data_IF_692606960361
#
_entry.id   IF_692606960361
#
_cell.length_a   1.000
_cell.length_b   1.000
_cell.length_c   1.000
_cell.angle_alpha   90.00
_cell.angle_beta   90.00
_cell.angle_gamma   90.00
#
_symmetry.space_group_name_H-M   'P 1'
#
loop_
_entity.id
_entity.type
_entity.pdbx_description
1 polymer ?
#
# COMPACT_ATOMS: atom_id res chain seq x y z
N UNK A 1 -1.87 2.56 -25.59
CA UNK A 1 -2.10 3.47 -26.05
C UNK A 1 -2.38 5.02 -25.03
N UNK A 2 -2.82 4.86 -23.85
CA UNK A 2 -2.48 5.56 -22.79
C UNK A 2 -0.98 5.83 -22.27
N UNK A 3 -0.12 4.53 -22.25
CA UNK A 3 1.47 5.15 -22.16
C UNK A 3 2.12 5.92 -23.43
N UNK A 4 1.77 5.63 -24.41
CA UNK A 4 2.08 6.21 -26.01
C UNK A 4 1.93 7.92 -25.68
N UNK A 5 0.78 8.05 -25.38
CA UNK A 5 -0.23 9.51 -25.35
C UNK A 5 0.75 10.04 -24.24
N UNK A 6 0.97 9.73 -23.10
CA UNK A 6 1.78 9.69 -21.73
C UNK A 6 3.36 10.12 -22.44
N UNK A 7 3.83 9.12 -23.11
CA UNK A 7 5.37 9.24 -23.66
C UNK A 7 5.30 10.85 -24.27
N UNK A 8 4.62 11.07 -25.44
CA UNK A 8 4.08 11.95 -26.66
C UNK A 8 3.80 13.33 -25.83
N UNK A 9 3.10 13.27 -24.27
CA UNK A 9 2.94 14.89 -23.63
C UNK A 9 4.58 15.17 -23.19
N UNK A 10 5.12 13.80 -22.46
CA UNK A 10 6.13 14.41 -21.82
C UNK A 10 7.72 14.73 -22.57
N UNK A 11 7.62 14.27 -23.73
CA UNK A 11 8.64 14.78 -24.79
C UNK A 11 8.38 16.17 -25.67
N UNK A 12 7.58 16.56 -25.15
CA UNK A 12 6.74 17.64 -26.29
C UNK A 12 7.32 18.66 -24.82
N UNK A 13 7.52 18.76 -23.65
CA UNK A 13 7.78 19.34 -22.39
C UNK A 13 9.44 19.03 -22.52
N UNK A 14 9.92 18.05 -22.99
CA UNK A 14 11.50 18.20 -22.97
C UNK A 14 12.14 17.19 -21.47
N UNK A 15 10.85 16.50 -20.97
CA UNK A 15 11.33 15.92 -19.90
C UNK A 15 11.99 14.48 -19.97
N UNK A 16 13.02 14.35 -19.49
CA UNK A 16 13.62 12.45 -19.87
C UNK A 16 12.79 11.91 -19.24
N UNK A 17 12.64 10.33 -19.86
CA UNK A 17 11.52 9.25 -19.80
C UNK A 17 12.26 8.26 -19.93
N UNK A 18 12.03 7.74 -18.48
CA UNK A 18 12.66 6.10 -18.51
C UNK A 18 11.45 5.37 -17.83
N UNK A 19 10.98 3.82 -18.65
CA UNK A 19 10.19 3.05 -18.29
C UNK A 19 10.91 1.64 -17.48
N UNK A 20 10.13 1.33 -16.61
CA UNK A 20 10.55 0.15 -15.59
C UNK A 20 11.28 -1.02 -17.11
N UNK A 21 11.73 -1.78 -16.59
CA UNK A 21 12.59 -2.77 -17.62
C UNK A 21 11.66 -3.70 -18.08
N UNK A 22 10.41 -4.39 -17.32
CA UNK A 22 9.62 -5.13 -17.70
C UNK A 22 8.47 -4.49 -18.45
N UNK A 23 8.41 -3.41 -18.39
CA UNK A 23 7.09 -2.61 -19.35
C UNK A 23 7.77 -1.91 -20.59
N UNK A 24 8.93 -1.65 -20.23
CA UNK A 24 9.76 -1.42 -21.69
C UNK A 24 9.42 -2.32 -22.20
N UNK A 25 10.50 -3.42 -21.95
CA UNK A 25 10.61 -4.92 -22.65
C UNK A 25 9.06 -5.23 -23.59
N UNK A 26 7.62 -5.03 -23.08
CA UNK A 26 6.65 -5.01 -23.32
C UNK A 26 5.90 -4.28 -24.84
N UNK A 27 6.45 -3.00 -24.60
CA UNK A 27 6.08 -1.79 -25.31
C UNK A 27 6.91 -1.31 -26.10
N UNK A 28 8.58 -1.78 -26.38
CA UNK A 28 9.12 -1.45 -27.31
C UNK A 28 8.88 -0.60 -28.71
N UNK A 29 8.32 -1.92 -28.92
CA UNK A 29 7.76 -1.63 -30.74
C UNK A 29 6.89 -0.52 -30.91
N UNK A 30 5.94 0.10 -29.91
CA UNK A 30 4.90 1.10 -29.69
C UNK A 30 5.86 2.57 -29.27
N UNK A 31 6.45 2.09 -28.56
CA UNK A 31 7.49 4.01 -28.16
C UNK A 31 8.21 4.50 -29.27
N UNK A 32 7.91 6.06 -28.86
CA UNK A 32 9.25 6.55 -30.22
C UNK A 32 10.59 6.15 -30.09
N UNK A 33 11.75 6.52 -30.71
CA UNK A 33 12.57 6.15 -30.65
C UNK A 33 13.84 7.22 -28.94
N UNK A 34 14.50 6.56 -28.38
CA UNK A 34 15.10 7.38 -27.46
C UNK A 34 14.35 7.26 -25.65
N UNK A 35 13.87 6.22 -25.97
CA UNK A 35 13.00 5.92 -24.16
C UNK A 35 14.10 5.30 -23.58
N UNK A 36 14.66 5.37 -22.39
CA UNK A 36 15.34 4.33 -21.83
C UNK A 36 14.50 3.27 -20.92
N UNK A 37 15.31 2.61 -20.54
CA UNK A 37 14.51 1.60 -18.89
C UNK A 37 15.32 1.83 -18.14
N UNK A 38 14.85 1.39 -16.95
CA UNK A 38 15.65 1.45 -15.65
C UNK A 38 14.64 -0.19 -14.59
N UNK A 39 16.13 -0.67 -13.97
CA UNK A 39 15.56 -1.93 -13.08
C UNK A 39 15.74 -1.35 -11.78
N UNK A 40 16.68 -0.45 -11.36
CA UNK A 40 16.51 0.29 -10.34
C UNK A 40 16.71 1.67 -10.22
N UNK A 41 16.19 2.60 -9.19
CA UNK A 41 15.85 4.21 -9.01
C UNK A 41 17.24 4.28 -8.19
N UNK A 42 17.51 5.98 -8.51
CA UNK A 42 18.36 6.41 -7.91
C UNK A 42 17.96 7.67 -7.09
N UNK A 43 18.79 8.59 -7.14
CA UNK A 43 18.30 9.80 -6.58
C UNK A 43 18.42 10.95 -7.77
N UNK A 44 18.81 10.37 -9.11
CA UNK A 44 18.71 11.42 -10.31
C UNK A 44 17.51 11.58 -10.76
N UNK A 45 16.50 10.77 -10.33
CA UNK A 45 15.39 10.59 -10.86
C UNK A 45 14.30 11.46 -10.03
N UNK A 46 13.30 12.46 -10.83
CA UNK A 46 12.74 13.96 -10.24
C UNK A 46 11.22 13.03 -9.75
N UNK A 47 10.97 11.94 -10.43
CA UNK A 47 9.14 11.50 -10.10
C UNK A 47 9.31 10.29 -10.63
N UNK A 48 8.35 9.61 -10.23
CA UNK A 48 7.73 8.32 -10.37
C UNK A 48 6.33 8.30 -10.71
N UNK A 49 6.31 8.12 -12.20
CA UNK A 49 4.72 7.57 -12.46
C UNK A 49 3.98 6.66 -12.83
N UNK A 50 2.92 6.57 -11.67
CA UNK A 50 2.53 4.56 -11.64
C UNK A 50 1.28 4.78 -12.49
N UNK A 51 0.79 4.20 -13.42
CA UNK A 51 -0.26 4.27 -14.34
C UNK A 51 -0.82 2.59 -14.09
N UNK A 52 -2.46 2.66 -12.92
CA UNK A 52 -2.77 1.28 -13.00
C UNK A 52 -3.73 2.03 -11.81
N UNK A 53 -4.24 1.21 -10.89
CA UNK A 53 -4.79 1.40 -9.77
C UNK A 53 -3.51 1.13 -8.67
N UNK A 54 -4.45 1.53 -7.33
CA UNK A 54 -3.83 0.98 -6.19
C UNK A 54 -2.84 0.32 -6.33
N UNK A 55 -3.07 -0.80 -6.44
CA UNK A 55 -1.98 -2.17 -6.40
C UNK A 55 -0.81 -2.14 -7.31
N UNK A 56 -0.62 -1.18 -8.47
CA UNK A 56 0.53 -0.63 -9.05
C UNK A 56 1.60 0.34 -7.95
N UNK A 57 0.56 0.65 -7.69
CA UNK A 57 1.16 1.92 -6.66
C UNK A 57 1.83 1.19 -5.43
N UNK A 58 1.30 0.36 -5.22
CA UNK A 58 2.12 -0.76 -4.05
C UNK A 58 3.31 -1.75 -4.85
N UNK A 59 3.29 -2.03 -6.37
CA UNK A 59 4.44 -2.10 -6.59
C UNK A 59 5.50 -1.09 -7.04
N UNK A 60 5.27 -0.05 -7.10
CA UNK A 60 5.96 1.24 -7.25
C UNK A 60 6.29 1.66 -5.91
N UNK A 61 6.10 1.80 -5.23
CA UNK A 61 6.67 1.69 -3.43
C UNK A 61 8.47 0.68 -3.71
N UNK A 62 8.02 -0.12 -4.12
CA UNK A 62 8.85 -1.05 -4.00
C UNK A 62 10.85 -1.22 -4.36
N UNK A 63 9.85 0.25 -5.71
CA UNK A 63 11.36 0.38 -6.33
C UNK A 63 11.94 1.96 -5.88
N UNK A 64 11.62 2.61 -5.36
CA UNK A 64 11.32 4.20 -4.64
C UNK A 64 11.85 3.59 -3.48
N UNK A 65 11.66 2.76 -2.77
CA UNK A 65 12.21 2.99 -0.74
C UNK A 65 12.26 3.88 -0.17
N UNK A 66 13.72 3.81 0.15
CA UNK A 66 14.15 5.09 0.76
C UNK A 66 14.33 6.76 0.25
N UNK A 67 14.30 5.99 -1.27
CA UNK A 67 14.73 7.38 -2.15
C UNK A 67 14.25 8.88 -1.92
N UNK A 68 13.17 8.65 -1.37
CA UNK A 68 12.22 9.84 -1.22
C UNK A 68 12.28 10.94 -2.47
N UNK A 69 11.83 9.56 -3.91
CA UNK A 69 11.28 10.19 -4.95
C UNK A 69 10.07 10.28 -4.92
N UNK A 70 9.13 11.24 -5.18
CA UNK A 70 7.73 11.61 -5.20
C UNK A 70 7.29 10.10 -6.30
N UNK A 71 6.28 9.96 -5.57
CA UNK A 71 5.25 9.39 -6.82
C UNK A 71 4.03 9.90 -6.98
N UNK A 72 3.68 9.81 -7.95
CA UNK A 72 2.06 10.58 -8.56
C UNK A 72 1.41 8.95 -9.30
N UNK A 73 0.00 9.05 -9.23
CA UNK A 73 -0.82 7.89 -9.27
C UNK A 73 -1.67 8.24 -10.98
N UNK A 74 -1.70 7.51 -11.48
CA UNK A 74 -3.01 7.72 -12.33
C UNK A 74 -3.57 6.45 -12.71
N UNK A 75 -5.00 6.73 -12.42
CA UNK A 75 -5.56 5.75 -12.53
C UNK A 75 -6.09 5.65 -14.09
N UNK A 76 -6.43 4.18 -14.43
CA UNK A 76 -6.77 3.13 -15.72
C UNK A 76 -7.86 3.21 -15.73
N UNK A 77 -8.32 2.58 -14.29
CA UNK A 77 -9.62 1.57 -14.17
C UNK A 77 -10.85 2.73 -13.43
N UNK A 78 -11.05 1.71 -12.34
CA UNK A 78 -12.15 2.28 -11.03
C UNK A 78 -11.12 3.20 -10.36
N UNK A 79 -11.68 4.23 -9.39
CA UNK A 79 -10.60 5.19 -8.67
C UNK A 79 -10.24 4.05 -7.40
N UNK A 80 -9.17 4.64 -7.49
CA UNK A 80 -8.35 4.08 -6.14
C UNK A 80 -8.25 5.04 -4.85
N UNK A 81 -7.85 4.96 -3.87
CA UNK A 81 -7.57 5.92 -3.13
C UNK A 81 -5.56 6.29 -2.93
N UNK A 82 -4.93 5.49 -3.85
CA UNK A 82 -3.53 5.86 -4.48
C UNK A 82 -3.35 6.55 -5.26
N UNK A 83 -4.23 5.58 -6.51
CA UNK A 83 -4.43 6.29 -7.96
C UNK A 83 -5.54 7.14 -8.19
N UNK A 84 -5.32 8.74 -7.43
CA UNK A 84 -6.07 9.70 -7.79
C UNK A 84 -6.71 10.07 -9.49
N UNK A 85 -5.58 10.36 -9.94
CA UNK A 85 -5.82 11.26 -11.40
C UNK A 85 -6.16 9.88 -12.39
N UNK A 86 -7.34 10.78 -12.69
CA UNK A 86 -8.29 10.18 -14.27
C UNK A 86 -7.23 9.77 -15.12
N UNK A 87 -7.10 8.96 -16.07
CA UNK A 87 -6.43 9.16 -17.44
C UNK A 87 -7.12 10.11 -18.40
N UNK A 88 -8.21 10.37 -18.43
CA UNK A 88 -8.64 11.45 -19.21
C UNK A 88 -8.01 12.42 -19.23
N UNK A 89 -7.98 12.79 -17.57
CA UNK A 89 -7.38 14.46 -17.38
C UNK A 89 -5.49 14.53 -17.28
N UNK A 90 -5.31 13.17 -18.26
CA UNK A 90 -3.73 13.31 -17.79
C UNK A 90 -2.36 14.17 -18.45
N UNK A 91 -3.13 15.14 -19.42
CA UNK A 91 -2.71 16.32 -20.08
C UNK A 91 -2.58 17.59 -18.88
N UNK A 92 -3.72 17.68 -17.58
CA UNK A 92 -3.87 18.90 -17.14
C UNK A 92 -2.97 18.53 -15.82
N UNK A 93 -3.16 17.28 -15.43
CA UNK A 93 -2.01 16.44 -14.60
C UNK A 93 -0.53 16.61 -14.70
N UNK A 94 -0.21 16.27 -15.94
CA UNK A 94 1.48 16.73 -16.03
C UNK A 94 1.36 18.17 -16.13
N UNK A 95 0.72 19.14 -17.05
CA UNK A 95 0.89 20.36 -16.59
C UNK A 95 1.11 20.93 -15.69
N UNK A 96 0.30 20.64 -14.02
CA UNK A 96 0.59 21.17 -13.12
C UNK A 96 1.55 20.71 -12.78
N UNK A 97 2.24 18.99 -12.70
CA UNK A 97 3.25 19.13 -11.89
C UNK A 97 4.54 19.95 -12.72
N UNK A 98 4.45 19.96 -13.71
CA UNK A 98 5.86 20.65 -14.32
C UNK A 98 5.63 21.50 -14.06
N UNK A 99 4.83 22.57 -13.13
CA UNK A 99 4.82 24.04 -13.24
C UNK A 99 4.62 24.48 -11.78
N UNK A 100 5.21 22.97 -10.90
CA UNK A 100 5.06 22.44 -9.68
C UNK A 100 3.40 23.17 -8.81
N UNK A 101 2.35 23.28 -9.62
CA UNK A 101 1.13 23.12 -8.83
C UNK A 101 0.72 21.83 -8.12
N UNK A 102 1.51 21.73 -7.25
CA UNK A 102 0.87 20.31 -6.25
C UNK A 102 1.29 20.60 -4.85
N UNK A 103 1.09 19.42 -3.99
CA UNK A 103 1.30 19.49 -2.60
C UNK A 103 2.21 17.71 -2.34
N UNK A 104 2.64 17.85 -1.64
CA UNK A 104 3.00 16.45 -1.42
C UNK A 104 2.85 16.17 -0.13
N UNK A 105 2.19 14.47 -0.39
CA UNK A 105 1.77 14.30 1.06
C UNK A 105 3.08 13.24 1.77
N UNK A 106 2.86 13.04 2.83
CA UNK A 106 4.12 11.65 3.49
C UNK A 106 2.89 10.72 3.72
N UNK A 107 3.45 9.15 3.06
CA UNK A 107 2.57 7.97 3.92
C UNK A 107 3.46 7.45 5.12
N UNK A 108 3.60 7.49 6.06
CA UNK A 108 4.02 6.27 6.96
C UNK A 108 4.22 5.07 6.03
N UNK A 109 4.56 4.28 6.64
CA UNK A 109 4.75 2.60 6.24
C UNK A 109 5.09 2.27 7.69
N UNK A 110 4.75 1.00 7.87
CA UNK A 110 5.37 -0.15 8.63
C UNK A 110 6.57 -1.28 7.88
N UNK A 111 7.50 -1.59 9.02
CA UNK A 111 8.27 -2.31 8.33
C UNK A 111 8.14 -3.71 9.94
N UNK A 112 8.35 -5.08 8.99
CA UNK A 112 8.82 -6.18 10.07
C UNK A 112 9.92 -6.89 10.16
N UNK A 113 10.28 -6.97 11.41
CA UNK A 113 11.62 -8.09 11.66
C UNK A 113 10.69 -9.58 12.28
N UNK A 114 11.60 -10.66 12.22
CA UNK A 114 11.63 -11.77 12.17
C UNK A 114 12.45 -12.60 12.75
N UNK A 115 12.54 -13.30 13.97
CA UNK A 115 13.46 -13.62 15.03
C UNK A 115 14.03 -14.74 14.07
N UNK A 116 13.95 -15.55 13.18
CA UNK A 116 14.51 -16.44 12.28
C UNK A 116 14.67 -15.65 10.89
N UNK A 117 15.79 -15.33 10.54
CA UNK A 117 16.16 -14.54 8.73
C UNK A 117 15.34 -15.47 7.82
N UNK A 118 14.64 -14.50 7.22
CA UNK A 118 14.09 -14.80 6.21
C UNK A 118 14.26 -13.56 5.08
N UNK A 119 14.47 -14.76 3.91
CA UNK A 119 15.39 -13.98 2.95
C UNK A 119 14.33 -13.59 1.97
N UNK A 120 13.65 -13.63 1.99
CA UNK A 120 12.58 -12.88 1.14
C UNK A 120 11.77 -11.00 1.84
N UNK A 121 11.73 -11.65 2.97
CA UNK A 121 11.62 -10.62 3.93
C UNK A 121 12.12 -9.36 3.81
N UNK A 122 13.86 -10.45 4.06
CA UNK A 122 15.26 -9.16 3.79
C UNK A 122 15.36 -8.44 3.41
N UNK A 123 14.80 -9.02 1.77
CA UNK A 123 14.44 -7.65 0.85
C UNK A 123 13.75 -6.67 0.50
N UNK A 124 12.74 -6.80 1.39
CA UNK A 124 11.55 -6.09 0.74
C UNK A 124 10.56 -6.20 2.12
N UNK A 125 10.87 -5.43 3.92
CA UNK A 125 10.16 -6.07 4.50
C UNK A 125 9.14 -5.00 5.22
N UNK A 126 8.97 -3.89 4.27
CA UNK A 126 8.03 -2.84 4.62
C UNK A 126 6.43 -2.79 4.15
N UNK A 127 5.67 -1.90 4.43
CA UNK A 127 4.18 -2.26 3.74
C UNK A 127 3.77 -0.82 3.53
N UNK A 128 3.14 -0.43 3.22
CA UNK A 128 2.30 0.93 2.58
C UNK A 128 0.81 1.24 3.52
N UNK A 129 0.22 0.08 3.25
CA UNK A 129 -0.90 -0.31 3.63
C UNK A 129 -0.91 -1.63 4.87
N UNK A 130 -0.71 -2.75 4.79
CA UNK A 130 -0.77 -3.43 5.96
C UNK A 130 -0.03 -4.88 6.02
N UNK A 131 0.72 -4.90 7.61
CA UNK A 131 0.94 -6.65 7.53
C UNK A 131 0.08 -7.29 7.84
N UNK A 132 -0.39 -8.07 7.31
CA UNK A 132 -1.16 -9.49 7.95
C UNK A 132 -0.72 -10.60 8.18
N UNK A 133 -1.08 -11.25 9.50
CA UNK A 133 -0.52 -12.51 9.56
C UNK A 133 -1.88 -13.13 9.24
N UNK A 134 -2.32 -14.32 8.70
CA UNK A 134 -2.74 -15.79 8.86
C UNK A 134 -2.58 -16.96 9.01
N UNK A 135 -3.57 -17.73 9.13
CA UNK A 135 -3.75 -19.32 8.84
C UNK A 135 -2.75 -19.30 7.40
N UNK A 136 -2.45 -20.74 7.41
CA UNK A 136 -1.74 -20.90 6.13
C UNK A 136 -3.18 -22.21 5.13
N UNK A 137 -3.96 -22.63 5.97
CA UNK A 137 -5.05 -23.91 5.79
C UNK A 137 -6.42 -23.24 6.16
N UNK A 138 -7.43 -23.48 5.73
CA UNK A 138 -9.07 -23.63 6.18
C UNK A 138 -9.33 -24.24 6.86
N UNK A 139 -8.95 -24.92 7.26
CA UNK A 139 -8.98 -25.67 8.65
C UNK A 139 -9.37 -25.55 9.91
N UNK A 140 -8.46 -24.83 10.38
CA UNK A 140 -8.20 -24.47 12.04
C UNK A 140 -7.72 -22.82 12.06
N UNK A 141 -8.44 -22.20 12.98
CA UNK A 141 -8.20 -21.36 13.45
C UNK A 141 -6.68 -21.23 14.05
N UNK A 142 -5.80 -20.18 14.07
CA UNK A 142 -4.77 -19.63 14.66
C UNK A 142 -5.06 -18.86 15.66
N UNK A 143 -3.99 -19.00 16.92
CA UNK A 143 -3.85 -17.95 18.17
C UNK A 143 -2.89 -17.28 18.08
N UNK A 144 -2.97 -15.76 18.16
CA UNK A 144 -1.98 -14.74 17.39
C UNK A 144 -1.98 -13.93 19.24
N UNK A 145 -0.95 -14.41 20.12
CA UNK A 145 -0.45 -13.98 20.86
C UNK A 145 0.28 -12.28 20.91
N UNK A 146 -0.45 -10.86 21.14
CA UNK A 146 -0.01 -10.21 20.34
C UNK A 146 0.03 -8.99 22.06
N UNK A 147 1.39 -8.43 21.52
CA UNK A 147 1.98 -7.31 22.80
C UNK A 147 2.43 -6.13 21.68
N UNK A 148 2.27 -5.12 23.28
CA UNK A 148 2.53 -3.77 22.61
C UNK A 148 3.75 -3.24 23.84
N UNK A 149 5.17 -2.68 23.34
CA UNK A 149 5.96 -2.23 23.69
C UNK A 149 6.01 -3.50 24.98
N UNK A 150 6.53 -4.57 24.11
CA UNK A 150 6.20 -5.56 25.55
C UNK A 150 5.36 -5.88 26.40
N UNK A 151 4.61 -5.42 26.69
CA UNK A 151 3.27 -5.69 27.26
C UNK A 151 1.54 -6.39 26.49
N UNK A 152 1.59 -7.11 27.46
CA UNK A 152 0.60 -8.43 26.72
C UNK A 152 -0.46 -7.48 26.60
N UNK A 153 -1.01 -7.83 25.27
CA UNK A 153 -2.40 -7.35 24.78
C UNK A 153 -3.16 -7.87 25.10
N UNK A 154 -3.32 -8.93 24.66
CA UNK A 154 -4.19 -10.17 24.04
C UNK A 154 -3.78 -11.64 23.13
N UNK A 155 -4.70 -12.36 23.09
CA UNK A 155 -4.53 -13.81 22.62
C UNK A 155 -5.76 -13.69 21.21
N UNK A 156 -5.40 -13.01 20.09
CA UNK A 156 -6.82 -13.33 19.08
C UNK A 156 -6.65 -14.65 18.73
N UNK A 157 -7.92 -14.91 18.65
CA UNK A 157 -8.21 -16.03 17.91
C UNK A 157 -9.07 -16.32 17.12
N UNK A 158 -8.18 -16.45 15.71
CA UNK A 158 -8.86 -15.71 14.46
C UNK A 158 -8.46 -16.13 13.36
N UNK A 159 -9.15 -15.99 12.06
CA UNK A 159 -8.34 -16.42 11.09
C UNK A 159 -7.21 -15.72 10.76
N UNK A 160 -6.80 -14.35 10.91
CA UNK A 160 -5.48 -13.73 10.95
C UNK A 160 -5.61 -12.10 11.87
N UNK A 161 -4.83 -11.60 11.71
CA UNK A 161 -4.69 -10.46 12.25
C UNK A 161 -3.96 -9.12 11.60
N UNK A 162 -4.52 -8.09 11.38
CA UNK A 162 -4.40 -7.11 10.58
C UNK A 162 -3.46 -6.19 11.17
N UNK A 163 -2.57 -5.78 11.04
CA UNK A 163 -2.07 -4.30 11.02
C UNK A 163 -1.56 -3.32 10.34
N UNK A 164 -2.60 -1.91 10.53
CA UNK A 164 -2.64 -1.16 9.19
C UNK A 164 -1.85 0.30 9.73
N UNK A 165 -1.43 0.68 8.43
CA UNK A 165 -1.27 2.42 8.40
C UNK A 165 -2.23 3.15 8.09
N UNK A 166 -2.52 4.03 8.16
CA UNK A 166 -3.79 5.01 7.94
C UNK A 166 -3.95 5.08 6.76
N UNK A 167 -3.16 4.56 5.50
CA UNK A 167 -2.96 4.55 4.60
C UNK A 167 -3.90 2.97 3.65
N UNK A 168 -3.55 2.48 4.88
CA UNK A 168 -4.20 1.33 4.56
C UNK A 168 -5.66 0.68 5.22
N UNK A 169 -5.67 1.75 6.24
CA UNK A 169 -7.53 1.78 7.05
C UNK A 169 -8.53 1.73 5.74
N UNK A 170 -7.57 2.36 4.83
CA UNK A 170 -9.41 1.96 3.63
C UNK A 170 -8.57 0.44 2.77
N UNK A 171 -7.74 -0.40 3.03
CA UNK A 171 -7.56 -1.52 2.40
C UNK A 171 -8.06 -3.02 3.04
N UNK A 172 -7.44 -4.09 3.09
CA UNK A 172 -7.84 -5.21 4.07
C UNK A 172 -8.81 -4.75 5.12
N UNK A 173 -7.71 -4.18 6.13
CA UNK A 173 -8.31 -3.42 7.67
C UNK A 173 -9.80 -3.05 7.41
N UNK A 174 -10.10 -2.24 6.01
CA UNK A 174 -11.36 -2.06 6.22
C UNK A 174 -12.84 -2.84 5.69
N UNK A 175 -12.29 -4.00 4.84
CA UNK A 175 -12.79 -5.22 4.69
C UNK A 175 -13.37 -6.15 6.12
N UNK A 176 -12.36 -6.29 6.90
CA UNK A 176 -12.45 -6.56 8.26
C UNK A 176 -13.57 -5.71 9.62
N UNK A 177 -13.77 -4.73 9.04
CA UNK A 177 -14.49 -3.81 10.14
C UNK A 177 -13.72 -2.82 10.36
N UNK A 178 -12.31 -2.59 9.89
CA UNK A 178 -11.05 -1.18 10.77
C UNK A 178 -11.83 -0.48 10.23
N UNK A 179 -11.91 0.97 11.39
CA UNK A 179 -12.02 2.43 11.30
C UNK A 179 -11.42 2.65 10.23
N UNK A 180 -11.92 3.87 8.85
CA UNK A 180 -10.88 4.46 7.98
C UNK A 180 -10.51 5.65 8.82
N UNK A 181 -9.28 5.76 8.61
CA UNK A 181 -8.37 6.85 9.11
C UNK A 181 -7.78 7.88 7.87
N UNK A 182 -7.92 8.92 8.40
CA UNK A 182 -7.15 9.98 7.79
C UNK A 182 -6.00 9.78 7.75
N UNK A 183 -5.12 9.93 6.18
CA UNK A 183 -3.86 9.54 5.84
C UNK A 183 -2.74 9.97 6.81
N UNK A 184 -3.24 11.44 7.19
CA UNK A 184 -1.99 12.18 8.01
C UNK A 184 -1.98 11.87 9.65
N UNK A 185 -2.65 11.02 9.86
CA UNK A 185 -2.70 10.45 11.38
C UNK A 185 -1.89 9.45 11.78
N UNK A 186 -1.05 9.91 13.11
CA UNK A 186 0.32 9.40 13.35
C UNK A 186 -0.38 7.93 14.57
N UNK A 187 -0.85 6.70 13.75
CA UNK A 187 -1.27 5.73 14.36
C UNK A 187 -1.68 4.68 13.13
N UNK A 188 -1.65 3.58 14.10
CA UNK A 188 -2.07 2.02 13.06
C UNK A 188 -3.54 1.29 13.97
N UNK A 189 -3.46 0.90 13.02
CA UNK A 189 -4.96 -0.10 13.48
C UNK A 189 -4.51 -1.86 13.40
N UNK A 190 -4.69 -2.44 14.71
CA UNK A 190 -5.30 -3.85 14.85
C UNK A 190 -6.26 -4.16 14.50
N UNK A 191 -6.64 -4.98 13.73
CA UNK A 191 -8.00 -5.56 12.56
C UNK A 191 -8.12 -7.50 12.86
N UNK A 192 -8.50 -7.72 13.83
CA UNK A 192 -8.72 -9.44 13.52
C UNK A 192 -9.64 -9.46 12.79
N UNK A 193 -9.06 -10.73 11.96
CA UNK A 193 -10.22 -11.39 10.87
C UNK A 193 -10.61 -12.07 10.98
N UNK A 194 -12.11 -12.62 11.23
CA UNK A 194 -13.04 -13.42 11.32
C UNK A 194 -12.60 -14.01 13.11
N UNK A 195 -12.48 -12.98 13.81
CA UNK A 195 -12.48 -13.68 15.36
C UNK A 195 -13.38 -14.58 15.37
N UNK A 196 -13.01 -15.40 16.69
CA UNK A 196 -14.02 -16.16 17.12
C UNK A 196 -14.20 -15.76 18.17
N UNK A 197 -13.92 -14.81 18.86
CA UNK A 197 -14.36 -13.91 20.41
C UNK A 197 -15.24 -13.12 19.65
N UNK A 198 -16.35 -13.18 19.76
CA UNK A 198 -17.85 -11.71 19.78
C UNK A 198 -17.44 -10.11 19.87
N UNK A 199 -16.46 -10.16 20.98
CA UNK A 199 -15.87 -8.80 21.97
C UNK A 199 -14.56 -8.05 20.98
N UNK A 200 -13.75 -9.02 20.26
CA UNK A 200 -12.75 -8.64 19.91
C UNK A 200 -13.05 -7.12 18.50
N UNK A 201 -12.20 -6.19 18.66
CA UNK A 201 -12.93 -5.07 18.15
C UNK A 201 -11.49 -4.64 17.49
N UNK A 202 -11.18 -3.99 16.21
CA UNK A 202 -10.32 -3.08 15.81
C UNK A 202 -9.69 -2.24 16.77
N UNK A 203 -8.60 -2.01 17.42
CA UNK A 203 -7.72 -1.14 17.97
C UNK A 203 -6.81 0.12 17.47
N UNK A 204 -6.98 0.71 17.60
CA UNK A 204 -6.00 2.16 17.23
C UNK A 204 -4.91 2.41 17.86
N UNK A 205 -3.66 2.59 17.87
CA UNK A 205 -2.75 2.99 18.68
C UNK A 205 -1.64 3.63 18.18
N UNK A 206 -0.98 4.09 18.61
CA UNK A 206 0.20 5.70 18.33
C UNK A 206 1.20 4.74 17.71
N UNK A 207 1.46 4.96 16.38
CA UNK A 207 2.23 4.42 15.48
C UNK A 207 3.71 4.20 15.72
N UNK A 208 4.16 4.98 16.90
CA UNK A 208 5.50 4.78 17.27
C UNK A 208 5.34 3.10 18.22
N UNK A 209 4.57 2.94 18.44
CA UNK A 209 4.10 1.43 19.42
C UNK A 209 5.01 0.20 18.47
N UNK A 210 5.82 -0.34 18.95
CA UNK A 210 5.72 -1.51 18.33
C UNK A 210 4.96 -2.69 19.10
N UNK A 211 4.47 -3.53 18.10
CA UNK A 211 3.49 -5.06 18.28
C UNK A 211 4.71 -6.05 17.81
N UNK A 212 4.64 -7.01 18.92
CA UNK A 212 5.09 -8.71 18.87
C UNK A 212 4.16 -9.47 18.64
N UNK A 213 4.27 -10.12 17.96
CA UNK A 213 2.94 -11.17 17.22
C UNK A 213 3.62 -12.86 17.55
N UNK A 214 2.80 -13.21 18.54
CA UNK A 214 3.40 -14.91 18.41
C UNK A 214 2.09 -15.60 17.89
N UNK A 215 2.45 -16.08 16.72
CA UNK A 215 1.49 -17.59 16.06
C UNK A 215 1.40 -19.10 16.73
N UNK A 216 0.23 -19.36 16.83
CA UNK A 216 0.37 -20.87 17.94
C UNK A 216 -0.99 -21.00 16.71
N UNK A 217 -0.91 -22.66 15.87
CA UNK A 217 -1.88 -23.28 15.91
C UNK A 217 -1.07 -24.50 15.60
N UNK A 218 -2.07 -25.49 14.88
CA UNK A 218 -2.57 -27.27 14.60
C UNK A 218 -1.54 -26.99 13.74
N UNK A 219 -1.06 -25.88 12.04
CA UNK A 219 -0.10 -26.15 11.69
C UNK A 219 1.33 -25.38 11.92
N UNK A 220 2.54 -26.30 11.20
CA UNK A 220 3.62 -25.48 11.82
C UNK A 220 4.16 -24.14 11.48
N UNK A 221 3.58 -23.63 10.55
CA UNK A 221 3.28 -22.63 9.62
C UNK A 221 2.23 -21.30 9.68
N UNK A 222 2.28 -20.47 9.03
CA UNK A 222 1.75 -19.60 8.86
C UNK A 222 1.95 -18.88 7.95
N UNK A 223 0.94 -18.08 7.09
CA UNK A 223 1.46 -16.57 6.15
C UNK A 223 1.73 -15.44 7.03
N UNK A 224 2.64 -14.57 6.18
CA UNK A 224 2.66 -13.02 6.84
C UNK A 224 2.59 -12.71 4.84
N UNK A 225 1.70 -11.67 5.08
CA UNK A 225 1.71 -10.77 3.98
C UNK A 225 2.00 -9.31 4.22
N UNK A 226 2.72 -8.40 3.06
CA UNK A 226 2.84 -6.96 3.57
C UNK A 226 2.61 -6.83 1.98
N UNK A 227 1.36 -5.60 1.73
CA UNK A 227 0.59 -5.34 1.22
C UNK A 227 0.08 -6.86 -0.05
N UNK A 228 0.55 -6.79 -0.61
CA UNK A 228 0.07 -8.07 -1.65
C UNK A 228 1.25 -8.95 -1.79
N UNK A 229 2.62 -9.07 -1.34
CA UNK A 229 3.75 -9.57 -1.04
C UNK A 229 3.21 -10.86 0.29
N UNK A 230 3.10 -12.16 -0.25
CA UNK A 230 2.95 -13.04 0.85
C UNK A 230 4.25 -14.24 0.78
N UNK A 231 4.58 -14.67 2.00
CA UNK A 231 5.76 -15.54 2.23
C UNK A 231 4.80 -16.43 3.38
N UNK A 232 5.46 -17.81 3.41
CA UNK A 232 5.20 -18.83 4.78
C UNK A 232 6.14 -18.19 5.87
N UNK A 233 6.00 -18.43 7.27
CA UNK A 233 6.65 -18.48 8.49
C UNK A 233 6.56 -19.53 9.38
N UNK A 234 7.54 -20.15 9.80
CA UNK A 234 7.25 -21.07 10.76
C UNK A 234 6.42 -20.68 12.27
N UNK A 235 5.87 -21.13 12.98
CA UNK A 235 5.24 -20.68 14.14
C UNK A 235 6.35 -20.68 15.24
N UNK A 236 8.01 -20.73 15.32
CA UNK A 236 8.74 -20.58 16.16
C UNK A 236 8.78 -18.92 15.97
N UNK A 237 9.26 -18.54 14.92
CA UNK A 237 9.21 -17.09 14.50
C UNK A 237 7.99 -16.26 15.61
N UNK A 238 9.02 -15.28 16.04
CA UNK A 238 8.25 -13.85 16.38
C UNK A 238 8.38 -12.73 15.62
N UNK A 239 7.40 -12.51 15.06
CA UNK A 239 7.42 -11.08 14.76
C UNK A 239 6.74 -9.94 14.98
N UNK A 240 7.91 -8.64 14.89
CA UNK A 240 7.95 -7.66 15.07
C UNK A 240 7.39 -6.61 14.30
N UNK A 241 6.64 -5.86 14.34
CA UNK A 241 6.12 -4.68 13.52
C UNK A 241 6.16 -3.40 14.48
N UNK A 242 6.84 -2.37 13.46
CA UNK A 242 6.76 -0.70 13.85
C UNK A 242 6.91 -0.17 12.76
N UNK A 243 6.74 0.96 12.93
CA UNK A 243 7.06 2.24 12.11
C UNK A 243 8.24 1.95 11.18
N UNK A 244 8.33 2.26 10.06
CA UNK A 244 8.93 2.23 9.45
C UNK A 244 10.19 3.62 9.30
N UNK A 245 11.45 3.99 9.43
CA UNK A 245 12.32 4.98 9.26
C UNK A 245 12.12 5.90 8.28
N UNK A 246 11.52 5.79 7.15
CA UNK A 246 11.05 6.57 5.68
C UNK A 246 9.82 6.26 5.74
N UNK A 247 9.05 7.30 4.99
CA UNK A 247 8.12 7.49 4.41
C UNK A 247 7.71 7.84 2.73
N UNK A 248 7.00 7.71 2.49
CA UNK A 248 6.36 7.37 0.70
C UNK A 248 6.13 9.37 0.77
N UNK A 249 6.31 10.14 -0.56
CA UNK A 249 6.05 10.77 -0.66
C UNK A 249 4.88 10.74 -1.74
N UNK A 250 4.02 11.53 -1.47
CA UNK A 250 2.87 11.21 -2.89
C UNK A 250 2.28 12.53 -3.27
N UNK A 251 2.52 12.96 -4.91
CA UNK A 251 1.98 14.04 -5.26
C UNK A 251 0.16 14.06 -5.24
N UNK A 252 -0.07 15.41 -4.91
CA UNK A 252 -1.56 15.37 -5.04
C UNK A 252 -2.18 16.90 -5.70
N UNK A 253 -2.65 16.72 -6.59
CA UNK A 253 -2.72 18.11 -7.33
C UNK A 253 -4.02 18.98 -6.17
N UNK A 254 -4.10 20.33 -6.68
CA UNK A 254 -5.42 20.70 -5.90
C UNK A 254 -6.81 20.72 -6.04
N UNK A 255 -7.07 20.18 -6.87
CA UNK A 255 -8.22 19.03 -6.76
C UNK A 255 -8.76 18.15 -6.62
N UNK A 256 -7.53 17.29 -5.95
CA UNK A 256 -7.17 15.79 -5.02
C UNK A 256 -7.22 15.84 -3.72
N UNK A 257 -8.53 15.16 -2.84
CA UNK A 257 -8.34 15.34 -1.82
C UNK A 257 -8.82 13.57 -1.28
N UNK A 258 -8.63 13.28 -0.16
CA UNK A 258 -8.88 11.72 0.38
C UNK A 258 -10.54 12.09 0.66
N UNK A 259 -10.59 13.19 1.17
CA UNK A 259 -12.19 13.22 1.68
C UNK A 259 -12.88 13.40 0.23
N UNK A 260 -12.11 13.80 -1.10
CA UNK A 260 -13.24 13.54 -1.99
C UNK A 260 -13.13 12.47 -2.75
N UNK A 261 -12.30 11.29 -2.66
CA UNK A 261 -11.87 10.07 -3.27
C UNK A 261 -13.18 9.55 -1.99
N UNK A 262 -12.98 9.55 -0.97
CA UNK A 262 -13.66 8.70 0.33
C UNK A 262 -15.83 9.04 -0.15
N UNK A 263 -15.73 9.62 -0.08
CA UNK A 263 -16.87 10.49 -0.53
C UNK A 263 -17.84 9.92 -2.05
N UNK A 264 -16.61 10.03 -3.02
CA UNK A 264 -17.23 9.15 -4.37
C UNK A 264 -17.31 7.79 -3.85
N UNK A 265 -16.50 7.21 -3.20
CA UNK A 265 -16.47 5.61 -2.85
C UNK A 265 -17.62 5.12 -2.18
N UNK A 266 -18.27 6.20 -1.02
CA UNK A 266 -19.05 5.53 -0.26
C UNK A 266 -20.47 6.23 -0.80
N UNK A 267 -20.41 6.78 -1.80
CA UNK A 267 -21.70 7.29 -2.74
C UNK A 267 -22.14 6.88 -3.90
N UNK A 268 -21.02 6.06 -4.25
CA UNK A 268 -21.56 4.43 -5.39
C UNK A 268 -22.26 3.47 -4.57
N UNK A 269 -22.07 3.22 -3.70
CA UNK A 269 -22.94 2.49 -3.21
C UNK A 269 -24.22 2.29 -2.81
N UNK A 270 -24.92 3.85 -2.60
CA UNK A 270 -25.74 4.20 -2.85
C UNK A 270 -27.10 4.52 -3.91
N UNK A 271 -26.21 5.01 -5.00
CA UNK A 271 -26.64 4.82 -6.31
C UNK A 271 -27.09 3.56 -6.89
N UNK A 272 -26.58 2.35 -6.51
CA UNK A 272 -26.93 0.68 -7.47
C UNK A 272 -28.05 0.76 -6.15
N UNK A 273 -28.40 1.12 -4.81
CA UNK A 273 -29.42 0.72 -4.18
C UNK A 273 -30.94 1.39 -4.56
N UNK A 274 -30.80 2.57 -5.42
CA UNK A 274 -31.87 3.27 -5.86
C UNK A 274 -32.29 2.61 -7.27
N UNK A 275 -31.74 2.21 -7.93
CA UNK A 275 -31.81 1.70 -9.44
C UNK A 275 -32.37 -0.11 -9.24
N UNK A 276 -33.52 -0.18 -8.16
CA UNK A 276 -34.18 -1.37 -8.01
C UNK A 276 -35.51 -0.81 -7.21
N UNK A 277 -35.87 0.27 -7.19
CA UNK A 277 -37.03 0.99 -6.74
C UNK A 277 -37.88 1.87 -7.70
#
# INVERSE_FOLDING_TARGET
HYITKLVSLLKKRKVSIFLEEEYYSQLKELLPENINSFTKLDKSYDLLISIGGDGTILKAITFVKHLSIPIVGINSGRLGFLAKIKIDKIEEAIDEIISGNYSISERSLIEVVTSEKNNELSKLNFALNEIAVSRKNTTSMISIETKLDDKYLNSYWADGLIIATPTGSTGYSLSCGGPIIMPEAENLVITPIAPHNLNARPLIIADNTEISLKVNGRENEFLISLDSRITTLSNTNVVVIKKSPFKIKMIELENESFLITLREKLTVSYTHLRAHE
#
